data_IF_342941158226
#
_entry.id   IF_342941158226
#
_cell.length_a   1.000
_cell.length_b   1.000
_cell.length_c   1.000
_cell.angle_alpha   90.00
_cell.angle_beta   90.00
_cell.angle_gamma   90.00
#
_symmetry.space_group_name_H-M   'P 1'
#
loop_
_entity.id
_entity.type
_entity.pdbx_description
1 polymer ?
#
# COMPACT_ATOMS: atom_id res chain seq x y z
N UNK A 1 11.18 16.21 5.98
CA UNK A 1 10.94 15.81 4.55
C UNK A 1 12.33 15.16 4.48
N UNK A 2 12.61 14.31 4.39
CA UNK A 2 14.25 12.96 4.02
C UNK A 2 14.29 13.38 2.07
N UNK A 3 15.56 13.58 1.98
CA UNK A 3 16.03 13.89 0.52
C UNK A 3 17.11 13.29 0.30
N UNK A 4 16.61 12.98 -0.99
CA UNK A 4 18.45 12.00 -2.12
C UNK A 4 19.28 12.35 -2.98
N UNK A 5 19.91 12.95 -2.78
CA UNK A 5 21.20 13.35 -3.06
C UNK A 5 21.81 12.87 -4.36
N UNK A 6 22.11 13.05 -5.68
CA UNK A 6 22.62 12.85 -6.48
C UNK A 6 23.52 13.76 -7.40
N UNK A 7 24.83 13.69 -8.26
CA UNK A 7 25.13 14.47 -8.99
C UNK A 7 25.25 13.56 -10.41
N UNK A 8 25.16 14.22 -11.20
CA UNK A 8 25.06 13.85 -12.61
C UNK A 8 26.30 13.96 -13.29
N UNK A 9 26.89 12.63 -14.03
CA UNK A 9 28.07 12.21 -14.91
C UNK A 9 27.76 13.30 -16.14
N UNK A 10 26.73 14.38 -15.99
CA UNK A 10 26.82 15.32 -17.20
C UNK A 10 26.80 16.50 -16.86
N UNK A 11 27.41 17.54 -18.14
CA UNK A 11 27.13 18.91 -17.16
C UNK A 11 26.59 19.90 -18.69
N UNK A 12 25.94 19.19 -19.39
CA UNK A 12 24.94 19.61 -20.88
C UNK A 12 23.69 19.28 -19.89
N UNK A 13 22.68 20.09 -20.76
CA UNK A 13 21.79 19.95 -20.13
C UNK A 13 20.69 19.26 -21.10
N UNK A 14 21.22 19.12 -21.93
CA UNK A 14 19.98 18.03 -23.22
C UNK A 14 20.16 16.71 -22.45
N UNK A 15 21.65 16.12 -22.34
CA UNK A 15 21.88 14.68 -21.37
C UNK A 15 21.40 15.14 -20.04
N UNK A 16 21.05 15.82 -19.33
CA UNK A 16 20.10 15.48 -17.75
C UNK A 16 19.11 15.68 -18.31
N UNK A 17 18.12 16.37 -18.88
CA UNK A 17 16.69 16.20 -19.25
C UNK A 17 16.77 14.38 -19.80
N UNK A 18 17.52 14.28 -20.43
CA UNK A 18 17.23 12.48 -20.53
C UNK A 18 17.68 11.91 -19.79
N UNK A 19 18.33 11.93 -18.64
CA UNK A 19 18.41 11.69 -17.34
C UNK A 19 17.28 11.68 -16.46
N UNK A 20 16.57 13.27 -16.37
CA UNK A 20 15.19 13.61 -15.85
C UNK A 20 14.02 12.23 -16.48
N UNK A 21 13.73 12.18 -17.80
CA UNK A 21 13.08 11.05 -17.89
C UNK A 21 13.23 9.95 -17.84
N UNK A 22 14.98 9.40 -17.75
CA UNK A 22 14.50 8.18 -17.32
C UNK A 22 14.38 8.05 -15.87
N UNK A 23 14.41 9.44 -15.06
CA UNK A 23 13.82 9.06 -13.66
C UNK A 23 12.87 8.87 -13.38
N UNK A 24 12.06 9.51 -14.48
CA UNK A 24 10.45 9.91 -14.64
C UNK A 24 10.05 8.11 -14.67
N UNK A 25 10.40 7.44 -15.80
CA UNK A 25 10.15 6.39 -16.26
C UNK A 25 9.86 5.70 -15.35
N UNK A 26 11.58 5.68 -14.20
CA UNK A 26 11.40 3.86 -13.61
C UNK A 26 10.76 4.42 -12.49
N UNK A 27 10.82 5.36 -11.41
CA UNK A 27 9.46 5.95 -10.88
C UNK A 27 8.06 6.03 -11.13
N UNK A 28 7.74 6.30 -12.30
CA UNK A 28 6.69 5.64 -13.23
C UNK A 28 6.04 4.13 -12.79
N UNK A 29 7.31 3.28 -13.51
CA UNK A 29 6.97 2.07 -13.58
C UNK A 29 7.20 1.19 -11.94
N UNK A 30 7.81 1.61 -11.41
CA UNK A 30 7.60 1.14 -10.19
C UNK A 30 6.33 1.46 -9.52
N UNK A 31 5.92 2.77 -9.54
CA UNK A 31 4.58 3.46 -9.08
C UNK A 31 3.72 2.54 -9.35
N UNK A 32 3.21 2.07 -11.06
CA UNK A 32 2.47 1.59 -11.59
C UNK A 32 2.40 0.06 -11.19
N UNK A 33 3.43 -0.61 -10.77
CA UNK A 33 3.32 -2.18 -9.99
C UNK A 33 3.24 -1.87 -8.53
N UNK A 34 3.70 -1.08 -7.40
CA UNK A 34 2.88 -0.50 -6.04
C UNK A 34 1.36 -1.00 -6.07
N UNK A 35 1.04 0.22 -7.16
CA UNK A 35 -0.41 0.28 -6.92
C UNK A 35 -1.62 -0.46 -7.67
N UNK A 36 -0.68 -1.20 -8.19
CA UNK A 36 -1.38 -2.73 -8.69
C UNK A 36 -1.44 -3.54 -7.84
N UNK A 37 -0.25 -4.16 -7.02
CA UNK A 37 -0.27 -4.66 -5.90
C UNK A 37 -0.76 -4.06 -4.58
N UNK A 38 -1.37 -3.03 -4.68
CA UNK A 38 -2.18 -2.23 -3.34
C UNK A 38 -3.79 -2.82 -4.01
N UNK A 39 -4.19 -1.97 -5.01
CA UNK A 39 -5.12 -2.33 -5.42
C UNK A 39 -5.58 -4.09 -5.93
N UNK A 40 -4.73 -4.82 -5.95
CA UNK A 40 -5.10 -6.62 -5.60
C UNK A 40 -5.64 -7.05 -4.39
N UNK A 41 -4.69 -6.29 -3.22
CA UNK A 41 -4.70 -6.13 -2.19
C UNK A 41 -6.00 -5.51 -1.56
N UNK A 42 -7.04 -4.52 -1.70
CA UNK A 42 -8.28 -3.37 -1.24
C UNK A 42 -9.29 -4.53 -2.13
N UNK A 43 -9.19 -4.83 -3.43
CA UNK A 43 -10.30 -5.74 -3.89
C UNK A 43 -9.98 -7.13 -3.14
N UNK A 44 -9.22 -7.78 -2.68
CA UNK A 44 -9.34 -9.11 -2.18
C UNK A 44 -9.86 -8.67 -0.45
N UNK A 45 -9.12 -8.01 0.03
CA UNK A 45 -10.30 -7.54 1.03
C UNK A 45 -11.33 -7.16 1.31
N UNK A 46 -11.85 -6.41 0.24
CA UNK A 46 -13.77 -5.95 0.05
C UNK A 46 -14.37 -7.08 -0.32
N UNK A 47 -13.63 -8.23 -1.19
CA UNK A 47 -14.44 -9.56 -1.73
C UNK A 47 -14.63 -10.33 -0.67
N UNK A 48 -13.34 -10.56 0.55
CA UNK A 48 -13.89 -11.23 1.49
C UNK A 48 -14.55 -10.73 2.71
N UNK A 49 -14.57 -9.57 2.53
CA UNK A 49 -15.43 -8.80 3.69
C UNK A 49 -17.27 -8.84 3.35
N UNK A 50 -17.50 -8.97 1.76
CA UNK A 50 -18.87 -9.32 1.28
C UNK A 50 -19.23 -10.63 1.90
N UNK A 51 -18.09 -11.02 1.58
CA UNK A 51 -18.28 -12.95 1.60
C UNK A 51 -18.50 -13.11 2.85
N UNK A 52 -18.63 -12.61 4.27
CA UNK A 52 -18.62 -12.91 5.63
C UNK A 52 -19.33 -11.66 5.76
N UNK A 53 -20.14 -11.08 5.27
CA UNK A 53 -21.02 -10.11 5.42
C UNK A 53 -20.83 -9.22 6.63
N UNK A 54 -19.36 -8.34 6.29
CA UNK A 54 -19.17 -7.33 7.28
C UNK A 54 -19.41 -5.83 6.13
N UNK A 55 -19.33 -6.13 5.34
CA UNK A 55 -20.32 -4.73 4.37
C UNK A 55 -21.74 -5.02 3.80
N UNK A 56 -22.75 -3.59 3.80
CA UNK A 56 -23.90 -3.93 3.26
C UNK A 56 -23.41 -3.81 1.70
N UNK A 57 -24.03 -5.08 1.31
CA UNK A 57 -23.24 -5.29 -0.59
C UNK A 57 -24.44 -4.63 -1.08
N UNK A 58 -26.18 -3.74 -0.50
CA UNK A 58 -26.53 -2.74 -0.99
C UNK A 58 -25.73 -1.58 -1.42
N UNK A 59 -24.77 -1.19 -0.80
CA UNK A 59 -24.35 0.31 -1.23
C UNK A 59 -22.88 -0.28 -1.75
N UNK A 60 -22.41 -1.10 -2.25
CA UNK A 60 -21.32 -1.41 -3.04
C UNK A 60 -21.68 -1.65 -4.30
N UNK A 61 -21.70 -1.08 -5.82
CA UNK A 61 -22.49 -1.19 -6.73
C UNK A 61 -20.95 -1.70 -7.35
N UNK A 62 -19.91 -1.85 -7.41
CA UNK A 62 -18.69 -2.69 -7.76
C UNK A 62 -17.65 -3.02 -7.11
N UNK A 63 -17.26 -3.80 -6.67
CA UNK A 63 -15.94 -4.28 -5.77
C UNK A 63 -14.28 -3.71 -6.39
N UNK A 64 -14.09 -3.57 -7.69
CA UNK A 64 -13.13 -2.83 -8.31
C UNK A 64 -13.56 -1.38 -8.18
N UNK A 65 -14.52 -0.85 -8.33
CA UNK A 65 -14.70 0.66 -8.45
C UNK A 65 -14.54 0.88 -6.62
N UNK A 66 -15.58 0.36 -5.88
CA UNK A 66 -15.23 0.42 -4.38
C UNK A 66 -13.39 0.20 -3.98
N UNK A 67 -12.99 -0.66 -4.38
CA UNK A 67 -11.39 -1.10 -3.73
C UNK A 67 -10.77 0.37 -4.59
N UNK A 68 -10.86 0.55 -5.96
CA UNK A 68 -10.14 2.30 -6.30
C UNK A 68 -10.37 3.34 -5.53
N UNK A 69 -11.62 3.38 -5.13
CA UNK A 69 -11.66 4.58 -4.21
C UNK A 69 -11.16 4.64 -2.98
N UNK A 70 -11.53 3.39 -2.19
CA UNK A 70 -10.53 3.48 -1.20
C UNK A 70 -9.10 3.58 -1.00
N UNK A 71 -8.91 3.26 -2.11
CA UNK A 71 -7.42 3.17 -2.27
C UNK A 71 -6.88 4.33 -2.76
N UNK A 72 -7.31 5.11 -3.71
CA UNK A 72 -7.21 6.58 -3.89
C UNK A 72 -7.67 8.06 -2.89
N UNK A 73 -8.51 7.35 -1.62
CA UNK A 73 -8.36 7.96 -0.36
C UNK A 73 -7.75 8.02 0.53
N UNK A 74 -6.80 6.73 0.67
CA UNK A 74 -5.43 6.36 1.34
C UNK A 74 -4.30 6.79 0.75
N UNK A 75 -4.22 7.10 -0.80
CA UNK A 75 -2.90 7.67 -1.32
C UNK A 75 -3.11 9.23 -0.92
N UNK A 76 -4.33 9.83 -1.19
CA UNK A 76 -4.85 11.07 -1.39
C UNK A 76 -4.62 11.60 0.34
N UNK A 77 -4.53 10.63 1.20
CA UNK A 77 -4.49 11.28 2.89
C UNK A 77 -2.52 11.15 2.74
N UNK A 78 -2.24 9.54 2.74
CA UNK A 78 -0.52 9.81 2.99
C UNK A 78 -0.28 10.86 2.30
N UNK A 79 -0.43 11.41 0.82
CA UNK A 79 0.21 12.64 0.71
C UNK A 79 -0.04 13.75 1.16
N UNK A 80 -1.29 13.95 1.23
CA UNK A 80 -1.46 15.38 2.24
C UNK A 80 -0.78 15.59 3.40
N UNK A 81 -0.67 14.42 4.43
CA UNK A 81 0.05 14.18 5.31
C UNK A 81 1.95 14.18 5.26
N UNK A 82 2.07 13.50 4.34
CA UNK A 82 3.63 13.57 3.98
C UNK A 82 4.05 12.67 4.77
N UNK A 83 2.70 11.36 4.88
CA UNK A 83 3.39 9.81 5.70
C UNK A 83 4.31 9.06 4.87
N UNK A 84 4.98 8.56 5.64
CA UNK A 84 6.06 7.45 5.35
C UNK A 84 5.62 6.03 4.86
N UNK A 85 4.34 5.84 4.01
CA UNK A 85 3.97 4.93 3.62
C UNK A 85 3.74 4.13 2.51
N UNK A 86 3.61 2.90 2.08
CA UNK A 86 2.92 2.42 0.93
C UNK A 86 2.07 3.34 -0.15
N UNK A 87 1.24 3.76 0.49
CA UNK A 87 0.64 4.78 -0.26
C UNK A 87 1.34 6.34 -0.78
N UNK A 88 2.21 6.43 0.12
CA UNK A 88 2.53 8.29 -0.46
C UNK A 88 3.61 7.86 -1.82
N UNK A 89 2.97 8.02 -2.85
CA UNK A 89 3.23 8.15 -4.60
C UNK A 89 3.99 9.74 -4.94
N UNK A 90 4.05 10.26 -3.71
CA UNK A 90 4.82 12.28 -3.88
C UNK A 90 6.72 12.21 -4.07
N UNK A 91 6.76 11.91 -5.33
CA UNK A 91 8.16 12.00 -5.63
C UNK A 91 8.67 13.66 -6.49
N UNK A 92 9.54 14.03 -6.10
CA UNK A 92 9.59 15.47 -6.41
C UNK A 92 10.89 15.43 -6.45
N UNK A 93 11.57 15.78 -8.33
CA UNK A 93 12.65 16.41 -8.61
C UNK A 93 13.18 17.62 -8.16
N UNK A 94 14.58 18.02 -7.78
CA UNK A 94 14.97 19.79 -8.01
C UNK A 94 16.71 19.27 -8.61
N UNK A 95 16.62 20.05 -9.50
CA UNK A 95 17.82 20.36 -10.26
C UNK A 95 18.78 21.81 -10.12
N UNK A 96 19.64 21.25 -9.07
CA UNK A 96 20.40 22.59 -9.33
C UNK A 96 21.89 22.76 -10.47
N UNK A 97 22.55 23.67 -10.35
CA UNK A 97 23.46 23.94 -11.31
C UNK A 97 24.55 24.60 -10.60
N UNK A 98 25.62 23.88 -9.81
CA UNK A 98 26.63 24.69 -9.00
C UNK A 98 28.20 23.90 -9.19
N UNK A 99 29.29 24.97 -9.57
CA UNK A 99 30.18 25.00 -9.78
C UNK A 99 30.62 24.31 -11.53
N UNK A 100 29.56 24.18 -12.11
CA UNK A 100 29.53 24.28 -13.25
C UNK A 100 29.09 22.41 -13.34
N UNK A 101 28.62 22.27 -12.23
CA UNK A 101 28.03 20.89 -12.39
C UNK A 101 26.72 20.48 -11.95
N UNK A 102 25.80 19.61 -12.78
CA UNK A 102 24.56 19.34 -12.59
C UNK A 102 24.07 18.30 -11.06
N UNK A 103 23.87 18.60 -10.47
CA UNK A 103 22.79 18.10 -9.63
C UNK A 103 21.58 17.86 -9.12
N UNK A 104 21.00 16.70 -8.57
CA UNK A 104 19.54 16.31 -8.49
C UNK A 104 19.23 16.24 -7.23
N UNK A 105 18.21 16.23 -6.61
CA UNK A 105 17.62 16.52 -5.12
C UNK A 105 16.50 15.87 -5.49
N UNK A 106 16.17 14.79 -4.85
CA UNK A 106 14.68 14.03 -4.49
C UNK A 106 14.22 13.69 -3.77
N UNK A 107 13.33 14.44 -3.57
CA UNK A 107 12.66 14.54 -2.11
C UNK A 107 10.80 13.31 -2.41
N UNK A 108 11.18 12.05 -1.54
CA UNK A 108 10.34 11.48 -1.25
C UNK A 108 10.39 10.62 0.31
N UNK A 109 9.07 10.76 0.67
CA UNK A 109 8.37 10.10 1.98
C UNK A 109 8.94 8.55 1.75
N UNK A 110 8.67 7.94 0.90
CA UNK A 110 9.02 6.72 0.13
C UNK A 110 10.40 6.38 -0.48
N UNK A 111 10.99 5.20 0.68
CA UNK A 111 12.32 4.83 0.42
C UNK A 111 12.32 4.10 -0.74
N UNK A 112 11.35 3.18 -1.07
CA UNK A 112 11.13 2.69 -2.23
C UNK A 112 11.28 2.92 -3.35
N UNK A 113 11.18 4.27 -3.71
CA UNK A 113 11.46 5.17 -4.89
C UNK A 113 13.04 5.34 -4.95
N UNK A 114 13.88 6.10 -3.60
CA UNK A 114 15.05 6.11 -3.70
C UNK A 114 15.78 4.37 -4.23
N UNK A 115 15.09 3.93 -3.98
CA UNK A 115 16.18 2.32 -4.02
C UNK A 115 16.20 2.30 -5.73
N UNK A 116 15.62 2.52 -6.64
CA UNK A 116 15.46 2.22 -8.12
C UNK A 116 16.30 2.81 -8.44
N UNK A 117 16.12 4.30 -8.51
CA UNK A 117 17.52 5.26 -8.80
C UNK A 117 18.72 5.16 -8.66
N UNK A 118 19.12 4.48 -7.52
CA UNK A 118 20.38 4.13 -7.49
C UNK A 118 21.24 3.28 -8.48
N UNK A 119 19.97 2.42 -9.29
CA UNK A 119 20.48 2.16 -10.32
C UNK A 119 20.90 2.39 -11.78
N UNK A 120 20.51 3.92 -11.82
CA UNK A 120 21.21 4.57 -12.89
C UNK A 120 22.23 4.81 -12.98
N UNK A 121 22.95 4.60 -13.84
CA UNK A 121 24.77 4.64 -13.91
C UNK A 121 25.37 6.31 -14.60
N UNK A 122 24.77 6.75 -14.36
CA UNK A 122 24.97 8.28 -14.89
C UNK A 122 24.24 9.54 -13.33
N UNK A 123 24.17 8.52 -12.69
CA UNK A 123 23.58 9.38 -11.36
C UNK A 123 24.97 8.83 -9.98
N UNK A 124 25.15 9.74 -9.64
CA UNK A 124 25.86 9.33 -8.71
C UNK A 124 25.66 10.21 -7.00
N UNK A 125 25.65 8.57 -6.26
CA UNK A 125 24.74 9.13 -5.33
C UNK A 125 25.57 9.57 -4.17
N UNK A 126 24.76 11.23 -3.37
CA UNK A 126 25.35 12.17 -2.75
C UNK A 126 24.03 12.18 -1.37
N UNK A 127 23.31 11.26 -1.86
CA UNK A 127 23.19 11.07 -0.27
C UNK A 127 23.49 11.30 1.10
N UNK A 128 22.67 12.00 2.02
CA UNK A 128 23.47 12.25 3.48
C UNK A 128 23.47 10.98 4.34
N UNK A 129 22.15 10.04 3.82
CA UNK A 129 21.61 9.42 4.71
C UNK A 129 22.11 7.95 3.90
N UNK A 130 23.05 7.63 3.38
CA UNK A 130 24.13 6.71 2.61
C UNK A 130 25.02 6.33 3.85
N UNK A 131 24.99 5.05 3.87
CA UNK A 131 26.29 4.16 4.61
C UNK A 131 27.47 4.82 4.23
N UNK A 132 27.96 5.53 5.13
CA UNK A 132 29.32 6.24 4.16
C UNK A 132 30.38 6.89 5.94
N UNK A 133 31.71 6.74 6.13
CA UNK A 133 32.22 7.06 6.73
C UNK A 133 31.56 8.52 7.18
N UNK A 134 31.99 9.25 8.50
CA UNK A 134 31.60 10.35 9.41
C UNK A 134 32.02 11.25 7.92
N UNK A 135 33.78 11.42 7.89
CA UNK A 135 34.15 12.63 7.40
C UNK A 135 33.69 13.03 5.86
N UNK A 136 33.08 11.99 4.78
CA UNK A 136 32.50 12.21 3.61
C UNK A 136 31.08 12.63 3.60
N UNK A 137 30.32 11.83 4.79
CA UNK A 137 29.05 12.50 5.52
C UNK A 137 29.12 13.92 5.40
N UNK A 138 29.66 14.37 6.74
CA UNK A 138 29.93 15.89 6.72
C UNK A 138 30.20 16.51 4.77
N UNK A 139 31.36 16.56 4.50
CA UNK A 139 31.50 17.08 3.17
C UNK A 139 30.25 16.90 2.55
N UNK A 140 29.15 15.87 2.22
CA UNK A 140 28.05 15.63 1.32
C UNK A 140 27.01 16.97 1.95
N UNK A 141 26.78 16.70 3.17
CA UNK A 141 26.14 17.76 4.15
C UNK A 141 25.95 19.52 3.97
N UNK A 142 27.88 19.94 3.63
CA UNK A 142 28.31 21.31 3.22
C UNK A 142 27.67 21.36 2.28
N UNK A 143 27.83 20.19 1.16
CA UNK A 143 27.89 20.42 0.10
C UNK A 143 26.54 20.66 0.01
N UNK A 144 25.54 20.12 0.50
CA UNK A 144 24.50 20.48 -0.18
C UNK A 144 23.70 21.50 0.58
N UNK A 145 24.48 22.38 1.87
CA UNK A 145 23.76 23.34 1.94
C UNK A 145 24.52 24.76 1.27
N UNK A 146 25.45 24.62 0.93
CA UNK A 146 25.86 25.23 0.06
C UNK A 146 25.48 25.28 -1.26
N UNK A 147 25.05 24.40 -1.68
CA UNK A 147 24.09 24.47 -2.87
C UNK A 147 22.68 25.11 -2.62
N UNK A 148 21.76 24.64 -1.71
CA UNK A 148 20.55 25.13 -0.94
C UNK A 148 20.79 26.58 -0.64
N UNK A 149 22.13 27.30 -0.42
CA UNK A 149 21.93 28.54 -0.17
C UNK A 149 22.16 29.31 -1.30
N UNK A 150 22.50 29.39 -2.22
CA UNK A 150 22.87 29.89 -3.93
C UNK A 150 21.54 29.88 -3.70
N UNK A 151 20.53 28.60 -3.83
CA UNK A 151 19.20 28.97 -4.75
C UNK A 151 18.02 29.78 -3.38
N UNK A 152 18.48 29.81 -2.30
CA UNK A 152 17.59 30.41 -1.90
C UNK A 152 16.66 31.36 -1.79
N UNK A 153 17.56 32.36 -2.76
CA UNK A 153 16.88 33.73 -3.70
C UNK A 153 16.05 33.58 -4.74
N UNK A 154 16.48 32.53 -5.85
CA UNK A 154 16.70 31.91 -7.03
C UNK A 154 15.55 30.70 -7.31
N UNK A 155 15.17 30.25 -8.14
CA UNK A 155 14.27 28.95 -8.47
C UNK A 155 15.32 28.13 -9.18
N UNK A 156 14.68 27.26 -8.31
CA UNK A 156 15.56 25.78 -8.87
C UNK A 156 14.77 25.05 -9.85
N UNK A 157 14.95 24.11 -11.47
CA UNK A 157 14.64 23.64 -11.55
C UNK A 157 13.22 22.12 -11.02
N UNK A 158 12.40 22.48 -10.49
CA UNK A 158 11.39 21.69 -9.90
C UNK A 158 10.50 21.28 -10.68
N UNK A 159 10.54 19.46 -10.67
CA UNK A 159 10.13 18.57 -11.57
C UNK A 159 9.04 17.48 -10.60
N UNK A 160 7.61 17.63 -10.85
CA UNK A 160 7.20 16.31 -9.97
C UNK A 160 7.25 14.95 -10.87
N UNK A 161 7.79 13.90 -10.45
CA UNK A 161 8.56 13.05 -10.84
C UNK A 161 7.18 12.16 -11.60
N UNK A 162 6.33 12.10 -10.23
CA UNK A 162 5.21 11.76 -10.53
C UNK A 162 3.70 12.26 -10.40
N UNK A 163 3.06 12.83 -11.54
CA UNK A 163 1.90 13.35 -11.42
C UNK A 163 0.62 13.27 -10.54
N UNK A 164 0.74 13.58 -9.14
CA UNK A 164 -0.36 13.05 -8.70
C UNK A 164 -1.87 13.29 -9.04
N UNK A 165 -2.21 13.62 -10.37
CA UNK A 165 -3.17 14.27 -10.78
C UNK A 165 -3.21 13.18 -12.06
N UNK A 166 -2.10 12.57 -12.31
CA UNK A 166 -2.36 11.63 -13.49
C UNK A 166 -3.08 10.25 -13.35
N UNK A 167 -4.34 9.90 -13.37
CA UNK A 167 -5.27 8.38 -12.80
C UNK A 167 -3.92 7.47 -13.21
N UNK A 168 -3.79 6.97 -11.78
CA UNK A 168 -2.98 5.48 -13.03
C UNK A 168 -3.48 5.09 -13.88
N UNK A 169 -2.99 4.62 -15.27
CA UNK A 169 -3.36 3.35 -15.72
C UNK A 169 -4.23 2.64 -15.54
N UNK A 170 -5.14 2.56 -15.61
CA UNK A 170 -6.48 1.33 -14.65
C UNK A 170 -5.60 0.07 -15.42
N UNK A 171 -5.06 -0.80 -14.18
CA UNK A 171 -4.72 -1.82 -14.32
C UNK A 171 -5.34 -2.88 -14.82
N UNK A 172 -5.31 -3.71 -16.18
CA UNK A 172 -6.43 -5.12 -16.58
C UNK A 172 -6.00 -5.85 -15.42
N UNK A 173 -7.23 -6.64 -15.23
CA UNK A 173 -7.27 -7.51 -14.31
C UNK A 173 -6.55 -8.54 -14.35
N UNK A 174 -6.06 -8.97 -15.52
CA UNK A 174 -4.98 -10.39 -15.66
C UNK A 174 -3.39 -9.71 -15.01
N UNK A 175 -3.43 -8.87 -14.78
CA UNK A 175 -2.05 -7.67 -14.07
C UNK A 175 -2.65 -8.22 -12.63
N UNK A 176 -3.77 -8.24 -12.21
CA UNK A 176 -4.09 -8.49 -10.63
C UNK A 176 -3.29 -9.82 -10.33
N UNK A 177 -3.07 -9.42 -9.18
CA UNK A 177 -2.43 -11.26 -8.21
C UNK A 177 -3.17 -11.16 -7.05
N UNK A 178 -4.17 -11.83 -7.03
CA UNK A 178 -5.18 -12.59 -5.99
C UNK A 178 -4.57 -13.68 -4.81
N UNK A 179 -4.52 -13.88 -3.38
CA UNK A 179 -4.24 -15.39 -2.77
C UNK A 179 -4.91 -16.18 -2.80
N UNK A 180 -4.39 -17.05 -3.11
CA UNK A 180 -5.80 -18.72 -3.14
C UNK A 180 -6.34 -18.56 -1.52
N UNK A 181 -7.56 -19.24 -2.00
CA UNK A 181 -8.89 -19.07 -1.04
C UNK A 181 -8.29 -19.87 0.48
N UNK A 182 -7.34 -20.83 0.14
CA UNK A 182 -6.75 -21.48 1.27
C UNK A 182 -5.36 -20.12 2.63
N UNK A 183 -4.65 -19.57 1.41
CA UNK A 183 -4.47 -18.32 1.63
C UNK A 183 -5.33 -17.72 2.65
N UNK A 184 -5.71 -16.89 2.03
CA UNK A 184 -7.49 -16.02 2.37
C UNK A 184 -7.73 -16.82 3.61
N UNK A 185 -7.97 -17.41 3.43
CA UNK A 185 -8.95 -18.63 4.73
C UNK A 185 -8.11 -18.12 6.31
N UNK A 186 -6.56 -18.73 5.79
CA UNK A 186 -5.85 -18.63 7.07
C UNK A 186 -5.42 -17.24 7.86
N UNK A 187 -5.43 -16.17 6.37
CA UNK A 187 -5.20 -14.57 6.76
C UNK A 187 -6.40 -14.36 7.61
N UNK A 188 -8.03 -14.68 7.42
CA UNK A 188 -8.85 -13.82 7.83
C UNK A 188 -8.91 -14.80 9.34
N UNK A 189 -9.02 -15.95 9.24
CA UNK A 189 -8.87 -17.17 10.43
C UNK A 189 -8.19 -15.95 11.90
N UNK A 190 -6.92 -16.12 11.65
CA UNK A 190 -5.95 -15.43 12.59
C UNK A 190 -6.46 -13.91 12.83
N UNK A 191 -7.04 -13.38 11.90
CA UNK A 191 -7.23 -11.82 11.81
C UNK A 191 -8.69 -12.04 12.93
N UNK A 192 -9.83 -13.11 12.66
CA UNK A 192 -10.95 -13.56 13.79
C UNK A 192 -10.55 -13.39 15.07
N UNK A 193 -10.16 -14.81 15.23
CA UNK A 193 -9.33 -14.99 16.44
C UNK A 193 -8.79 -13.70 17.28
N UNK A 194 -7.95 -13.21 16.61
CA UNK A 194 -7.06 -11.99 17.15
C UNK A 194 -8.30 -10.57 17.24
N UNK A 195 -9.23 -10.49 16.94
CA UNK A 195 -9.99 -9.58 17.30
C UNK A 195 -10.98 -10.03 18.46
N UNK A 196 -11.45 -10.93 17.99
CA UNK A 196 -11.91 -11.96 19.09
C UNK A 196 -11.36 -11.45 20.65
N UNK A 197 -9.86 -12.17 20.62
CA UNK A 197 -9.32 -11.48 22.00
C UNK A 197 -9.62 -10.49 22.04
N UNK A 198 -8.94 -9.32 21.08
CA UNK A 198 -9.18 -7.74 21.29
C UNK A 198 -10.12 -7.18 21.98
N UNK A 199 -11.14 -7.68 21.02
CA UNK A 199 -12.64 -7.29 21.83
C UNK A 199 -12.98 -7.84 23.05
N UNK A 200 -12.68 -8.85 23.58
CA UNK A 200 -12.29 -9.11 24.52
C UNK A 200 -11.89 -8.39 25.98
N UNK A 201 -10.86 -8.78 25.64
CA UNK A 201 -9.72 -7.46 26.52
C UNK A 201 -10.42 -5.74 26.72
N UNK A 202 -11.02 -5.43 25.63
CA UNK A 202 -11.57 -4.21 25.31
C UNK A 202 -13.19 -4.33 26.08
N UNK A 203 -13.63 -5.32 26.75
CA UNK A 203 -14.79 -5.70 27.11
C UNK A 203 -15.99 -5.42 25.90
N UNK A 204 -15.85 -5.51 24.70
CA UNK A 204 -16.67 -5.42 24.05
C UNK A 204 -16.84 -3.70 23.59
N UNK A 205 -15.50 -2.59 24.25
CA UNK A 205 -15.67 -1.20 23.07
C UNK A 205 -14.78 -1.31 22.42
N UNK A 206 -14.42 0.32 22.12
CA UNK A 206 -13.45 0.94 21.74
C UNK A 206 -11.87 0.79 22.32
N UNK A 207 -11.30 0.27 21.84
CA UNK A 207 -9.49 0.26 22.48
C UNK A 207 -9.35 1.55 22.52
N UNK A 208 -8.78 2.17 23.56
CA UNK A 208 -8.70 3.72 23.70
C UNK A 208 -7.05 3.29 23.12
N UNK A 209 -6.01 4.42 22.57
CA UNK A 209 -5.01 4.43 21.56
C UNK A 209 -4.11 4.01 22.49
N UNK A 210 -4.07 4.66 24.33
CA UNK A 210 -3.22 3.86 25.37
C UNK A 210 -3.21 2.88 25.61
N UNK A 211 -4.03 2.33 25.48
CA UNK A 211 -4.28 0.96 25.43
C UNK A 211 -3.99 -0.04 24.28
N UNK A 212 -3.82 0.27 23.38
CA UNK A 212 -3.84 -0.57 21.46
C UNK A 212 -2.62 -1.63 22.05
N UNK A 213 -1.65 -0.87 22.31
CA UNK A 213 -0.20 -1.82 22.34
C UNK A 213 -0.63 -3.30 23.72
N UNK A 214 -1.03 -2.41 24.81
CA UNK A 214 -0.94 -3.34 25.64
C UNK A 214 -2.06 -4.56 25.39
N UNK A 215 -2.90 -4.71 24.65
CA UNK A 215 -4.05 -5.37 24.45
C UNK A 215 -3.60 -5.72 22.72
N UNK A 216 -2.70 -5.98 22.60
CA UNK A 216 -2.16 -6.50 21.03
C UNK A 216 -1.05 -7.41 21.74
N UNK A 217 -0.13 -7.30 22.58
CA UNK A 217 0.85 -7.90 23.25
C UNK A 217 -0.05 -9.36 23.59
N UNK A 218 -1.31 -8.68 24.45
CA UNK A 218 -1.93 -9.82 24.99
C UNK A 218 -2.69 -10.60 24.20
N UNK A 219 -3.16 -10.00 23.43
CA UNK A 219 -3.77 -10.95 22.11
C UNK A 219 -2.86 -11.74 21.31
N UNK A 220 -1.89 -11.27 21.18
CA UNK A 220 -0.59 -11.87 20.52
C UNK A 220 -0.36 -12.99 21.56
N UNK A 221 -0.23 -13.45 22.73
CA UNK A 221 -0.10 -14.38 23.56
C UNK A 221 -0.68 -15.18 23.03
N UNK A 222 -1.81 -15.14 23.50
CA UNK A 222 -2.97 -15.76 23.26
C UNK A 222 -3.26 -16.90 21.75
N UNK A 223 -3.20 -15.42 20.80
CA UNK A 223 -3.18 -16.06 19.08
C UNK A 223 -2.58 -17.76 19.44
N UNK A 224 -1.03 -17.37 19.74
CA UNK A 224 0.18 -18.63 19.92
C UNK A 224 -0.02 -19.43 20.83
N UNK A 225 -0.92 -19.41 21.76
CA UNK A 225 -1.24 -20.75 22.66
C UNK A 225 -2.31 -22.13 21.58
N UNK A 226 -1.82 -23.20 22.29
CA UNK A 226 -2.50 -24.60 21.50
C UNK A 226 -4.32 -24.08 21.40
N UNK A 227 -4.95 -23.52 22.50
CA UNK A 227 -6.09 -22.83 21.92
C UNK A 227 -6.54 -22.09 21.01
N UNK A 228 -5.94 -20.95 20.83
CA UNK A 228 -5.83 -20.13 20.02
C UNK A 228 -5.67 -20.77 18.58
N UNK A 229 -4.64 -21.81 18.72
CA UNK A 229 -4.51 -22.73 17.10
C UNK A 229 -5.22 -23.55 16.69
N UNK A 230 -6.39 -24.25 17.77
CA UNK A 230 -7.46 -24.98 17.21
C UNK A 230 -8.72 -23.59 16.81
N UNK A 231 -8.74 -22.88 16.99
CA UNK A 231 -9.73 -21.91 16.83
C UNK A 231 -9.31 -21.40 15.73
N UNK A 232 -8.44 -20.86 15.41
CA UNK A 232 -7.63 -20.88 13.79
C UNK A 232 -8.05 -21.92 12.60
N UNK A 233 -7.91 -22.81 13.33
CA UNK A 233 -7.96 -24.03 12.18
C UNK A 233 -9.35 -24.53 12.24
N UNK A 234 -10.39 -24.33 13.13
CA UNK A 234 -12.00 -24.04 13.18
C UNK A 234 -12.02 -23.19 12.09
N UNK A 235 -12.12 -21.88 12.67
CA UNK A 235 -12.42 -21.08 11.25
C UNK A 235 -11.92 -20.46 10.08
N UNK A 236 -10.86 -21.28 10.04
CA UNK A 236 -10.14 -21.30 8.47
C UNK A 236 -10.61 -22.53 7.99
N UNK A 237 -11.25 -24.02 8.66
CA UNK A 237 -12.13 -24.74 7.68
C UNK A 237 -13.36 -24.35 7.25
N UNK A 238 -14.07 -23.32 8.26
CA UNK A 238 -15.32 -22.82 7.99
C UNK A 238 -15.01 -22.15 6.76
N UNK A 239 -14.29 -20.79 6.94
CA UNK A 239 -13.54 -20.01 5.91
C UNK A 239 -14.05 -20.67 3.89
N UNK A 240 -12.78 -21.84 4.14
CA UNK A 240 -12.71 -22.47 3.35
C UNK A 240 -13.86 -22.82 2.60
N UNK A 241 -15.02 -23.24 3.26
CA UNK A 241 -16.30 -23.76 2.36
C UNK A 241 -17.10 -22.06 1.69
N UNK A 242 -16.63 -21.21 1.69
CA UNK A 242 -17.32 -20.02 1.46
C UNK A 242 -16.49 -19.20 0.71
N UNK A 243 -15.12 -18.89 0.84
CA UNK A 243 -14.34 -18.04 0.25
C UNK A 243 -14.05 -18.40 -1.22
N UNK A 244 -14.79 -18.11 -2.18
CA UNK A 244 -14.53 -18.17 -4.18
C UNK A 244 -13.43 -17.69 -4.17
N UNK A 245 -12.96 -18.60 -5.48
CA UNK A 245 -12.10 -18.01 -6.41
C UNK A 245 -12.38 -16.41 -6.98
N UNK A 246 -10.94 -15.51 -6.35
CA UNK A 246 -11.48 -14.17 -7.08
C UNK A 246 -11.01 -13.99 -8.30
N UNK A 247 -12.19 -13.58 -9.48
CA UNK A 247 -12.16 -14.33 -10.69
C UNK A 247 -12.81 -12.16 -11.60
N UNK A 248 -12.67 -12.34 -12.86
CA UNK A 248 -13.13 -10.90 -13.09
C UNK A 248 -14.63 -10.66 -13.03
N UNK A 249 -15.16 -12.06 -13.39
CA UNK A 249 -16.87 -11.39 -13.09
C UNK A 249 -17.15 -11.09 -11.75
N UNK A 250 -16.50 -12.02 -10.90
CA UNK A 250 -17.17 -11.34 -9.50
C UNK A 250 -16.82 -9.63 -9.12
N UNK A 251 -15.48 -9.48 -9.55
CA UNK A 251 -15.02 -8.18 -8.93
C UNK A 251 -15.48 -6.96 -9.59
N UNK A 252 -16.07 -7.25 -11.39
CA UNK A 252 -16.57 -6.07 -11.77
C UNK A 252 -18.03 -6.27 -12.32
N UNK A 253 -18.85 -7.46 -11.69
CA UNK A 253 -20.21 -6.94 -11.93
C UNK A 253 -20.94 -5.83 -10.95
N UNK A 254 -21.50 -5.41 -11.61
CA UNK A 254 -22.81 -4.21 -10.73
C UNK A 254 -23.19 -5.21 -9.87
N UNK A 255 -23.19 -4.92 -8.53
CA UNK A 255 -24.13 -5.68 -7.83
C UNK A 255 -25.53 -5.45 -7.91
N UNK A 256 -25.99 -4.52 -8.85
CA UNK A 256 -27.55 -4.14 -9.00
C UNK A 256 -27.91 -5.18 -10.11
N UNK A 257 -27.33 -5.51 -10.97
CA UNK A 257 -27.91 -6.81 -12.38
C UNK A 257 -27.64 -8.30 -11.80
N UNK A 258 -28.49 -8.76 -11.12
CA UNK A 258 -28.76 -9.87 -10.52
C UNK A 258 -27.34 -10.49 -10.49
N UNK A 259 -26.81 -10.39 -9.19
CA UNK A 259 -25.78 -10.79 -8.56
C UNK A 259 -25.71 -12.54 -8.63
N UNK A 260 -24.60 -13.21 -9.53
CA UNK A 260 -24.56 -14.52 -8.89
C UNK A 260 -24.52 -14.76 -7.76
N UNK A 261 -23.61 -13.89 -7.35
CA UNK A 261 -22.86 -13.78 -5.85
C UNK A 261 -24.37 -13.70 -4.95
N UNK A 262 -25.33 -13.00 -5.22
CA UNK A 262 -26.61 -12.76 -3.98
C UNK A 262 -27.28 -14.60 -4.12
N UNK A 263 -26.97 -14.45 -5.40
CA UNK A 263 -27.93 -15.93 -5.72
C UNK A 263 -27.44 -17.33 -4.90
N UNK A 264 -26.48 -17.23 -5.31
CA UNK A 264 -25.35 -18.69 -5.04
C UNK A 264 -24.97 -18.38 -3.09
N UNK A 265 -24.51 -16.70 -2.16
CA UNK A 265 -24.46 -16.81 -1.07
C UNK A 265 -26.05 -16.89 -0.44
N UNK A 266 -27.07 -16.49 -1.15
CA UNK A 266 -28.49 -16.80 -0.08
C UNK A 266 -28.61 -18.25 -0.51
N UNK A 267 -28.67 -19.15 -1.40
CA UNK A 267 -28.56 -20.59 -0.99
C UNK A 267 -27.88 -21.46 -0.28
N UNK A 268 -26.68 -20.15 -0.03
CA UNK A 268 -25.72 -21.36 0.91
C UNK A 268 -26.09 -21.36 2.10
N UNK A 269 -26.58 -19.39 2.94
CA UNK A 269 -27.11 -19.31 4.07
C UNK A 269 -28.36 -20.09 4.43
N UNK A 270 -29.40 -20.54 3.54
CA UNK A 270 -30.25 -21.14 3.61
C UNK A 270 -29.56 -22.66 4.22
N UNK A 271 -28.84 -23.60 3.65
CA UNK A 271 -28.39 -24.62 4.28
C UNK A 271 -27.58 -24.67 5.33
N UNK A 272 -27.43 -24.18 6.08
CA UNK A 272 -27.41 -24.71 7.88
C UNK A 272 -28.10 -25.10 8.79
N UNK A 273 -27.68 -26.24 9.14
CA UNK A 273 -28.88 -27.09 9.64
C UNK A 273 -29.02 -26.46 11.10
N UNK A 274 -30.34 -26.20 11.24
CA UNK A 274 -30.39 -25.67 12.50
C UNK A 274 -31.88 -25.17 13.00
N UNK A 275 -32.79 -26.55 12.38
CA UNK A 275 -34.18 -26.96 13.15
C UNK A 275 -34.25 -28.55 13.45
N UNK A 276 -33.44 -28.88 14.00
CA UNK A 276 -33.86 -30.20 14.73
C UNK A 276 -34.30 -30.33 16.51
N UNK A 277 -35.21 -29.62 16.74
CA UNK A 277 -36.44 -30.62 17.80
C UNK A 277 -35.91 -29.69 19.27
N UNK A 278 -36.93 -28.57 19.47
CA UNK A 278 -37.60 -28.17 20.60
C UNK A 278 -39.17 -29.00 19.89
N UNK A 279 -39.33 -30.26 20.48
CA UNK A 279 -40.46 -31.12 20.80
C UNK A 279 -40.02 -32.18 21.03
N UNK A 280 -40.06 -32.53 22.59
CA UNK A 280 -40.76 -33.46 23.52
C UNK A 280 -40.22 -33.20 25.17
#
# INVERSE_FOLDING_TARGET
MNFYGFKLNTRDFDSAEKIVEQVKRLVYDKAQKIYRELLSHEIQVLTDECVVGLHDNDKINCIYDAATELLQKKIAVAIAKGLDTEYNFNVVLNMFSYNKEIYIQIATYNFIYYKVLLDIKDMRDLSIHSVVEQEERDKRVKLWENIIDKYKDHSCFTVKVFPTNDSFIKPDFKDLIFDSPMQRAEVLARHRVMNQYLSLYAGGGTIQPEKLMEYYEQAFMKLDSPEGGELREQYKSDLLRFLPVIEEKIVMTKMTDEAPINKQLQNILEKTPGEEQSSL
#
